data_IF_771684225142
#
_entry.id   IF_771684225142
#
_cell.length_a   1.000
_cell.length_b   1.000
_cell.length_c   1.000
_cell.angle_alpha   90.00
_cell.angle_beta   90.00
_cell.angle_gamma   90.00
#
_symmetry.space_group_name_H-M   'P 1'
#
loop_
_entity.id
_entity.type
_entity.pdbx_description
1 polymer ?
#
# COMPACT_ATOMS: atom_id res chain seq x y z
N UNK A 1 -2.01 -2.76 -9.30
CA UNK A 1 -2.86 -2.48 -8.64
C UNK A 1 -2.27 -3.40 -7.14
N UNK A 2 -1.27 -4.09 -6.96
CA UNK A 2 -1.01 -4.97 -5.86
C UNK A 2 -0.34 -3.89 -4.41
N UNK A 3 -0.02 -2.83 -4.24
CA UNK A 3 0.60 -2.18 -3.48
C UNK A 3 0.02 -2.24 -2.23
N UNK A 4 -1.32 -1.67 -2.06
CA UNK A 4 -2.21 -1.96 -0.69
C UNK A 4 -2.09 -3.66 -0.43
N UNK A 5 -2.20 -4.46 -0.90
CA UNK A 5 -1.61 -5.85 -0.10
C UNK A 5 -0.42 -6.00 0.58
N UNK A 6 0.51 -5.17 -0.41
CA UNK A 6 1.96 -5.70 -0.27
C UNK A 6 2.25 -4.90 1.06
N UNK A 7 1.84 -3.63 1.39
CA UNK A 7 1.84 -2.88 2.68
C UNK A 7 1.56 -3.39 3.92
N UNK A 8 0.22 -4.08 3.45
CA UNK A 8 -0.32 -4.41 4.76
C UNK A 8 0.26 -5.86 5.14
N UNK A 9 0.88 -6.66 4.20
CA UNK A 9 1.86 -7.96 4.61
C UNK A 9 3.19 -7.64 5.34
N UNK A 10 3.62 -6.55 4.32
CA UNK A 10 5.12 -6.39 4.88
C UNK A 10 5.41 -5.53 5.69
N UNK A 11 4.16 -4.78 6.34
CA UNK A 11 4.49 -3.53 7.49
C UNK A 11 3.84 -4.36 8.77
N UNK A 12 5.51 -3.91 9.40
CA UNK A 12 5.35 -4.04 10.82
C UNK A 12 3.85 -3.71 11.83
N UNK A 13 3.19 -4.93 12.39
CA UNK A 13 1.79 -5.11 13.33
C UNK A 13 1.77 -3.61 13.63
N UNK A 14 3.00 -3.87 14.71
CA UNK A 14 3.18 -2.97 16.06
C UNK A 14 3.04 -1.55 15.42
N UNK A 15 3.75 -0.86 13.82
CA UNK A 15 4.03 0.40 13.69
C UNK A 15 2.33 0.68 12.65
N UNK A 16 1.48 0.02 12.46
CA UNK A 16 0.24 0.23 11.73
C UNK A 16 -0.23 1.31 11.60
N UNK A 17 -0.58 1.93 12.29
CA UNK A 17 -0.87 3.22 12.43
C UNK A 17 0.20 4.57 12.00
N UNK A 18 1.60 4.59 11.96
CA UNK A 18 2.71 5.31 11.39
C UNK A 18 2.76 4.72 9.96
N UNK A 19 2.67 4.10 9.38
CA UNK A 19 2.42 3.80 7.94
C UNK A 19 1.70 5.13 7.18
N UNK A 20 1.68 4.95 5.82
CA UNK A 20 0.94 5.65 5.52
C UNK A 20 -0.50 5.16 5.15
N UNK A 21 -1.61 5.93 5.31
CA UNK A 21 -2.99 5.55 4.86
C UNK A 21 -3.28 5.53 4.42
N UNK A 22 -2.82 4.73 3.18
CA UNK A 22 -2.89 4.28 1.98
C UNK A 22 -4.72 4.17 1.26
N UNK A 23 -5.46 3.23 2.20
CA UNK A 23 -6.71 3.14 1.94
C UNK A 23 -7.27 3.88 2.47
N UNK A 24 -7.02 4.83 3.27
CA UNK A 24 -8.12 6.78 3.51
C UNK A 24 -7.81 7.56 2.36
N UNK A 25 -6.28 7.37 1.95
CA UNK A 25 -6.04 8.52 1.10
C UNK A 25 -6.93 8.01 -0.44
N UNK A 26 -7.28 7.01 -0.78
CA UNK A 26 -7.50 6.05 -1.44
C UNK A 26 -8.90 6.69 -2.10
N UNK A 27 -9.63 6.91 -1.02
CA UNK A 27 -10.94 6.93 -1.13
C UNK A 27 -11.20 8.83 -1.16
N UNK A 28 -10.50 9.45 -0.14
CA UNK A 28 -10.24 10.86 -1.00
C UNK A 28 -10.12 10.76 -2.33
N UNK A 29 -9.21 10.26 -2.94
CA UNK A 29 -8.61 10.53 -4.53
C UNK A 29 -10.18 10.08 -5.03
N UNK A 30 -10.71 9.19 -4.58
CA UNK A 30 -12.08 9.12 -5.21
C UNK A 30 -13.29 9.83 -5.10
N UNK A 31 -13.00 10.20 -3.79
CA UNK A 31 -14.15 11.74 -3.67
C UNK A 31 -13.65 12.75 -4.78
N UNK A 32 -12.72 13.20 -4.78
CA UNK A 32 -12.25 14.24 -5.85
C UNK A 32 -12.56 13.86 -7.15
N UNK A 33 -12.28 12.88 -7.43
CA UNK A 33 -12.42 12.31 -8.94
C UNK A 33 -14.17 12.51 -9.12
N UNK A 34 -14.55 11.60 -7.81
CA UNK A 34 -16.25 11.88 -7.73
C UNK A 34 -17.16 13.53 -8.21
N UNK A 35 -16.55 14.44 -7.66
CA UNK A 35 -16.84 15.69 -7.58
C UNK A 35 -16.31 16.79 -9.02
N UNK A 36 -15.14 16.07 -9.45
CA UNK A 36 -14.46 16.39 -10.68
C UNK A 36 -15.66 16.34 -11.82
N UNK A 37 -15.95 14.99 -11.96
CA UNK A 37 -17.21 14.38 -12.64
C UNK A 37 -18.36 15.34 -12.60
N UNK A 38 -19.17 15.48 -11.43
CA UNK A 38 -19.80 16.07 -11.25
C UNK A 38 -20.20 17.38 -11.83
N UNK A 39 -19.00 18.10 -11.24
CA UNK A 39 -18.85 19.22 -11.48
C UNK A 39 -18.87 19.65 -13.79
N UNK A 40 -18.69 18.56 -14.47
CA UNK A 40 -18.02 18.38 -15.44
C UNK A 40 -19.43 18.18 -15.95
N UNK A 41 -20.37 17.38 -15.72
CA UNK A 41 -22.01 16.63 -15.53
C UNK A 41 -22.80 18.05 -15.36
N UNK A 42 -22.95 18.91 -14.74
CA UNK A 42 -23.50 20.08 -14.25
C UNK A 42 -23.54 21.23 -15.55
N UNK A 43 -21.97 21.75 -16.00
CA UNK A 43 -21.51 22.14 -17.10
C UNK A 43 -22.12 21.80 -18.01
N UNK A 44 -21.91 20.71 -18.48
CA UNK A 44 -22.68 20.18 -19.96
C UNK A 44 -24.01 19.92 -19.90
N UNK A 45 -24.57 19.74 -18.83
CA UNK A 45 -26.42 20.60 -18.69
C UNK A 45 -26.34 21.84 -18.86
N UNK A 46 -25.75 22.59 -18.68
CA UNK A 46 -25.92 24.22 -18.65
C UNK A 46 -25.49 24.54 -20.43
N UNK A 47 -24.53 23.74 -20.89
CA UNK A 47 -24.34 24.35 -22.17
C UNK A 47 -25.00 23.89 -23.29
N UNK A 48 -26.04 22.33 -22.71
CA UNK A 48 -27.15 22.37 -23.41
C UNK A 48 -27.78 22.87 -23.60
N UNK A 49 -28.48 23.32 -22.39
CA UNK A 49 -29.53 24.50 -22.02
C UNK A 49 -29.35 26.10 -22.48
N UNK A 50 -28.42 26.41 -22.96
CA UNK A 50 -27.84 27.60 -23.81
C UNK A 50 -27.58 27.19 -24.77
N UNK A 51 -27.14 26.34 -25.34
CA UNK A 51 -27.33 25.67 -27.19
C UNK A 51 -28.98 26.05 -27.28
N UNK A 52 -29.49 25.20 -26.78
CA UNK A 52 -31.62 24.82 -26.69
C UNK A 52 -32.30 26.42 -27.24
N UNK A 53 -31.81 27.43 -26.17
CA UNK A 53 -32.77 28.45 -26.36
C UNK A 53 -31.72 29.35 -27.65
N UNK A 54 -30.65 29.12 -27.89
CA UNK A 54 -30.43 30.18 -29.06
C UNK A 54 -30.88 29.77 -30.58
N UNK A 55 -32.20 29.20 -30.99
CA UNK A 55 -32.45 28.91 -32.14
C UNK A 55 -34.07 29.01 -32.14
N UNK A 56 -33.81 30.47 -31.81
CA UNK A 56 -35.10 31.09 -32.39
C UNK A 56 -35.04 32.31 -33.63
N UNK A 57 -34.52 32.01 -34.73
CA UNK A 57 -34.73 33.03 -35.84
C UNK A 57 -35.56 34.36 -35.79
N UNK A 58 -35.07 35.19 -35.44
CA UNK A 58 -35.70 36.69 -36.13
C UNK A 58 -35.26 36.87 -37.42
N UNK A 59 -35.90 37.04 -38.46
CA UNK A 59 -35.28 37.51 -40.30
C UNK A 59 -34.86 39.36 -40.19
N UNK A 60 -33.40 38.65 -40.72
CA UNK A 60 -32.61 40.45 -40.38
C UNK A 60 -33.11 41.01 -41.56
N UNK A 61 -33.04 42.39 -41.10
CA UNK A 61 -33.94 43.31 -42.55
C UNK A 61 -32.97 43.86 -43.47
N UNK A 62 -33.09 44.12 -45.00
CA UNK A 62 -32.34 44.44 -46.17
C UNK A 62 -31.66 45.86 -45.76
N UNK A 63 -30.56 45.27 -46.10
CA UNK A 63 -29.58 46.37 -46.36
C UNK A 63 -29.29 47.35 -47.82
N UNK A 64 -29.48 48.64 -47.72
CA UNK A 64 -29.67 49.57 -48.88
C UNK A 64 -29.73 50.76 -48.18
N UNK A 65 -28.81 52.27 -48.42
CA UNK A 65 -27.79 52.94 -49.27
C UNK A 65 -26.93 53.52 -48.87
N UNK A 66 -25.65 54.09 -49.21
CA UNK A 66 -25.22 55.38 -49.05
C UNK A 66 -25.61 56.46 -48.06
N UNK A 67 -25.12 57.15 -47.27
CA UNK A 67 -24.14 58.56 -48.06
C UNK A 67 -23.05 58.91 -46.97
N UNK A 68 -22.71 60.27 -47.81
CA UNK A 68 -20.93 60.71 -47.93
C UNK A 68 -21.00 61.57 -46.10
N UNK A 69 -19.87 61.95 -45.85
CA UNK A 69 -19.50 63.02 -44.95
C UNK A 69 -18.51 63.46 -44.34
N UNK A 70 -17.12 63.11 -44.29
CA UNK A 70 -16.11 64.14 -43.42
C UNK A 70 -15.88 64.85 -42.34
N UNK A 71 -15.03 65.03 -41.66
CA UNK A 71 -14.61 65.41 -40.82
C UNK A 71 -14.32 65.09 -39.27
N UNK A 72 -13.01 65.40 -38.97
CA UNK A 72 -11.97 65.59 -37.58
C UNK A 72 -12.79 65.19 -36.11
N UNK A 73 -11.64 65.61 -34.95
CA UNK A 73 -10.06 65.04 -35.34
C UNK A 73 -9.96 65.13 -33.48
N UNK A 74 -9.45 63.96 -33.16
CA UNK A 74 -8.17 64.68 -31.84
C UNK A 74 -8.80 64.48 -30.64
N UNK A 75 -8.09 63.44 -29.93
CA UNK A 75 -7.71 63.31 -28.45
C UNK A 75 -8.26 64.39 -27.06
N UNK A 76 -8.58 63.33 -26.34
CA UNK A 76 -8.02 63.39 -24.31
C UNK A 76 -8.36 64.46 -24.25
N UNK A 77 -8.60 64.09 -22.99
CA UNK A 77 -7.91 64.70 -21.27
C UNK A 77 -9.10 64.98 -20.12
N UNK A 78 -8.47 64.87 -19.18
CA UNK A 78 -8.74 64.93 -17.42
C UNK A 78 -10.45 64.91 -17.14
N UNK A 79 -11.30 64.16 -16.10
CA UNK A 79 -10.43 64.41 -14.28
C UNK A 79 -11.90 65.44 -14.04
N UNK A 80 -12.57 64.88 -12.95
CA UNK A 80 -12.70 65.68 -11.70
C UNK A 80 -14.50 66.00 -11.59
N UNK A 81 -14.37 64.99 -11.08
CA UNK A 81 -15.41 64.74 -9.09
C UNK A 81 -16.74 66.03 -9.41
N UNK A 82 -17.64 65.56 -9.02
CA UNK A 82 -18.81 65.55 -7.88
C UNK A 82 -20.27 65.68 -7.53
N UNK A 83 -20.70 64.80 -7.06
CA UNK A 83 -22.25 64.70 -5.66
C UNK A 83 -23.12 65.60 -5.95
N UNK A 84 -24.28 64.66 -5.83
CA UNK A 84 -25.30 64.50 -5.71
C UNK A 84 -26.66 64.81 -6.17
N UNK A 85 -27.66 64.27 -6.76
CA UNK A 85 -28.92 64.09 -5.82
C UNK A 85 -30.04 63.23 -6.34
N UNK A 86 -30.40 62.04 -5.24
CA UNK A 86 -31.42 61.42 -6.15
C UNK A 86 -32.71 61.77 -6.77
N UNK A 87 -33.50 60.73 -7.32
CA UNK A 87 -34.86 59.55 -7.33
C UNK A 87 -35.35 58.81 -7.50
N UNK A 88 -36.00 58.15 -7.40
CA UNK A 88 -36.31 56.95 -7.37
C UNK A 88 -36.56 56.67 -9.31
N UNK A 89 -36.32 55.36 -9.88
CA UNK A 89 -37.23 55.18 -11.20
C UNK A 89 -36.71 53.52 -11.02
N UNK A 90 -38.07 52.72 -11.14
CA UNK A 90 -37.25 51.81 -11.28
C UNK A 90 -37.36 51.10 -12.46
N UNK A 91 -35.86 50.01 -12.64
CA UNK A 91 -35.83 49.57 -13.93
C UNK A 91 -35.83 47.72 -13.54
N UNK A 92 -36.72 47.02 -13.63
CA UNK A 92 -36.64 45.85 -13.54
C UNK A 92 -35.46 44.79 -14.53
N UNK A 93 -33.95 44.90 -14.01
CA UNK A 93 -33.07 44.46 -15.06
C UNK A 93 -32.78 43.25 -14.16
N UNK A 94 -33.38 42.30 -14.51
CA UNK A 94 -32.22 40.80 -14.40
C UNK A 94 -31.15 40.43 -13.98
N UNK A 95 -30.86 39.75 -12.85
CA UNK A 95 -29.80 39.37 -12.29
C UNK A 95 -28.96 38.33 -12.94
N UNK A 96 -28.12 39.20 -13.81
CA UNK A 96 -26.91 38.05 -14.40
C UNK A 96 -26.46 37.00 -13.76
N UNK A 97 -26.82 36.17 -14.61
CA UNK A 97 -25.71 34.41 -14.57
C UNK A 97 -25.48 34.50 -13.19
N UNK A 98 -26.14 33.73 -12.41
CA UNK A 98 -26.02 32.71 -11.73
C UNK A 98 -24.64 32.32 -10.58
N UNK A 99 -25.02 32.21 -9.57
CA UNK A 99 -23.45 31.98 -8.66
C UNK A 99 -23.50 30.35 -8.36
N UNK A 100 -23.84 29.48 -9.63
CA UNK A 100 -23.53 28.23 -9.70
C UNK A 100 -22.42 27.63 -9.87
N UNK A 101 -21.33 28.39 -10.39
CA UNK A 101 -20.29 28.14 -11.23
C UNK A 101 -19.00 27.74 -10.20
N UNK A 102 -19.47 28.79 -9.11
CA UNK A 102 -18.12 29.30 -7.91
C UNK A 102 -17.93 28.33 -7.11
N UNK A 103 -19.41 27.50 -6.79
CA UNK A 103 -19.98 26.59 -5.60
C UNK A 103 -19.15 25.29 -5.88
N UNK A 104 -19.06 25.03 -7.69
CA UNK A 104 -18.64 23.61 -7.69
C UNK A 104 -17.34 23.59 -7.37
N UNK A 105 -16.33 24.61 -7.89
CA UNK A 105 -15.15 24.97 -8.13
C UNK A 105 -14.09 24.87 -6.31
N UNK A 106 -15.34 25.72 -5.79
CA UNK A 106 -14.76 24.99 -4.10
C UNK A 106 -15.19 24.27 -3.94
N UNK A 107 -16.00 23.18 -4.09
CA UNK A 107 -16.49 21.75 -3.36
C UNK A 107 -15.22 20.96 -4.08
N UNK A 108 -14.58 21.38 -5.25
CA UNK A 108 -13.23 20.81 -6.19
C UNK A 108 -12.12 21.00 -4.81
N UNK A 109 -12.14 22.09 -4.86
CA UNK A 109 -10.58 22.63 -4.54
C UNK A 109 -10.68 21.96 -2.57
N UNK A 110 -11.70 22.16 -2.04
CA UNK A 110 -11.86 21.54 -0.48
C UNK A 110 -11.47 19.83 -0.57
N UNK A 111 -12.42 19.15 -1.33
CA UNK A 111 -11.86 17.80 -1.83
C UNK A 111 -10.01 17.58 -1.65
N UNK A 112 -9.46 18.72 -2.65
CA UNK A 112 -7.62 18.39 -2.83
C UNK A 112 -7.43 19.18 -1.61
N UNK A 113 -8.07 20.13 -1.22
CA UNK A 113 -7.56 20.54 0.28
C UNK A 113 -7.36 19.21 1.06
N UNK A 114 -8.35 18.72 1.38
CA UNK A 114 -8.71 17.45 2.54
C UNK A 114 -7.57 16.32 2.39
N UNK A 115 -7.29 16.04 1.34
CA UNK A 115 -6.45 15.01 0.35
C UNK A 115 -5.02 15.38 1.38
N UNK A 116 -4.62 16.67 0.71
CA UNK A 116 -3.08 17.14 0.95
C UNK A 116 -3.09 17.36 2.46
N UNK A 117 -4.15 18.23 3.29
CA UNK A 117 -3.86 17.66 4.51
C UNK A 117 -3.85 16.68 5.11
N UNK A 118 -4.48 15.48 4.83
CA UNK A 118 -4.37 14.28 5.29
C UNK A 118 -2.81 13.58 4.94
N UNK A 119 -2.38 13.89 4.06
CA UNK A 119 -0.90 13.54 3.63
C UNK A 119 -0.38 14.05 4.55
N UNK A 120 -0.07 15.22 4.67
CA UNK A 120 1.30 15.98 4.98
C UNK A 120 0.80 16.09 6.83
N UNK A 121 -0.65 15.45 7.32
CA UNK A 121 -0.39 14.74 9.00
C UNK A 121 -0.18 13.52 8.58
N UNK A 122 0.10 12.70 7.93
CA UNK A 122 0.55 11.33 7.77
C UNK A 122 2.44 11.37 7.60
N UNK A 123 2.32 12.32 7.12
CA UNK A 123 4.02 12.40 7.04
C UNK A 123 4.48 13.20 8.41
N UNK A 124 4.04 14.40 9.22
CA UNK A 124 4.39 14.64 10.19
C UNK A 124 3.92 13.74 11.19
N UNK A 125 2.97 12.52 11.06
CA UNK A 125 2.89 10.93 12.24
C UNK A 125 3.99 10.14 12.24
N UNK A 126 4.66 10.04 10.82
CA UNK A 126 5.55 9.17 10.02
C UNK A 126 7.38 9.81 10.72
N UNK A 127 7.11 11.44 10.77
CA UNK A 127 8.39 11.94 11.00
C UNK A 127 8.36 11.65 12.67
N UNK A 128 7.75 12.28 13.37
CA UNK A 128 7.53 12.15 14.79
C UNK A 128 7.65 10.96 15.20
N UNK A 129 7.14 10.00 14.65
CA UNK A 129 7.40 8.47 15.13
C UNK A 129 8.98 7.82 15.04
N UNK A 130 9.62 8.51 14.01
CA UNK A 130 11.12 8.10 13.24
C UNK A 130 11.76 8.81 14.22
N UNK A 131 11.35 9.75 14.68
CA UNK A 131 12.55 10.66 15.41
C UNK A 131 12.61 9.81 16.80
N UNK A 132 11.39 9.47 17.15
CA UNK A 132 11.35 9.18 19.38
C UNK A 132 11.82 7.86 18.57
N UNK A 133 11.85 6.93 17.47
CA UNK A 133 12.62 5.46 17.70
C UNK A 133 13.53 5.57 17.32
N UNK A 134 14.00 6.60 16.77
CA UNK A 134 15.85 6.82 16.37
C UNK A 134 16.48 7.40 17.57
N UNK A 135 15.35 8.09 18.26
CA UNK A 135 16.05 8.32 19.59
C UNK A 135 16.33 7.78 20.78
N UNK A 136 15.25 6.52 20.75
CA UNK A 136 15.12 5.08 21.81
C UNK A 136 16.24 4.32 21.27
N UNK A 137 16.38 4.05 20.33
CA UNK A 137 17.48 3.03 19.73
C UNK A 137 19.06 3.52 20.11
N UNK A 138 19.22 5.21 19.90
CA UNK A 138 20.46 5.71 20.02
C UNK A 138 20.90 5.54 21.70
N UNK A 139 19.68 5.78 22.42
CA UNK A 139 19.90 5.58 23.67
C UNK A 139 20.35 4.23 24.41
N UNK A 140 19.28 3.35 24.04
CA UNK A 140 19.46 1.47 24.38
C UNK A 140 21.33 1.42 23.91
N UNK A 141 21.52 1.60 22.35
CA UNK A 141 23.21 1.73 21.68
C UNK A 141 24.04 2.11 22.78
N UNK A 142 23.91 3.08 23.16
CA UNK A 142 25.09 4.09 23.77
C UNK A 142 25.15 3.54 25.25
N UNK A 143 23.53 3.04 25.62
CA UNK A 143 23.62 1.81 27.23
C UNK A 143 24.47 1.11 27.15
N UNK A 144 24.10 -0.02 25.82
CA UNK A 144 25.12 -1.20 25.63
C UNK A 144 26.64 -0.91 25.79
N UNK A 145 26.84 0.41 24.65
CA UNK A 145 28.46 0.47 25.15
C UNK A 145 28.45 0.91 25.96
N UNK A 146 28.59 1.60 26.97
CA UNK A 146 28.98 1.85 28.31
C UNK A 146 29.48 0.46 29.48
N UNK A 147 27.85 -0.10 28.41
CA UNK A 147 27.71 -1.47 29.71
C UNK A 147 29.26 -2.49 29.60
N UNK A 148 29.44 -2.60 28.03
CA UNK A 148 30.68 -3.17 27.62
C UNK A 148 32.20 -2.36 28.02
N UNK A 149 31.78 -1.21 27.54
CA UNK A 149 33.31 -0.28 28.43
C UNK A 149 33.73 -0.49 30.24
N UNK A 150 32.36 -0.72 30.79
CA UNK A 150 32.39 -1.19 32.03
C UNK A 150 33.09 -1.99 32.78
N UNK A 151 33.07 -3.29 32.06
CA UNK A 151 33.07 -4.64 32.17
C UNK A 151 34.44 -4.93 31.37
N UNK A 152 35.15 -3.99 30.67
CA UNK A 152 36.72 -4.37 29.99
C UNK A 152 37.72 -3.11 30.98
N UNK A 153 36.95 -2.64 31.75
CA UNK A 153 37.82 -1.85 32.77
C UNK A 153 37.50 -2.47 34.03
N UNK A 154 36.51 -3.21 34.21
CA UNK A 154 36.51 -4.44 35.97
C UNK A 154 37.64 -5.29 35.42
N UNK A 155 37.88 -5.82 33.80
CA UNK A 155 38.81 -6.70 33.73
C UNK A 155 40.56 -6.18 34.00
N UNK A 156 40.76 -5.12 34.06
CA UNK A 156 42.29 -4.55 33.79
C UNK A 156 42.80 -3.83 35.35
N UNK A 157 41.76 -3.97 35.99
CA UNK A 157 41.89 -3.11 37.63
C UNK A 157 41.44 -4.50 38.73
N UNK A 158 42.75 -4.77 39.14
CA UNK A 158 42.73 -5.44 40.65
C UNK A 158 42.13 -7.29 40.08
N UNK A 159 42.99 -8.10 40.65
CA UNK A 159 42.77 -9.74 40.74
C UNK A 159 42.41 -9.79 41.94
N UNK A 160 40.35 -9.80 41.57
CA UNK A 160 39.48 -9.92 42.27
C UNK A 160 38.91 -11.19 41.87
N UNK A 161 39.46 -12.59 42.43
CA UNK A 161 38.74 -13.72 42.25
C UNK A 161 37.01 -13.87 42.38
N UNK A 162 36.32 -13.14 41.43
CA UNK A 162 34.97 -13.16 41.46
C UNK A 162 34.56 -14.31 40.01
N UNK A 163 33.80 -15.26 40.38
CA UNK A 163 33.86 -16.19 39.50
C UNK A 163 32.90 -15.06 37.66
N UNK A 164 33.63 -15.90 37.07
CA UNK A 164 32.98 -16.05 35.72
C UNK A 164 31.69 -15.10 35.48
N UNK A 165 31.16 -13.92 35.46
CA UNK A 165 30.05 -13.78 34.67
C UNK A 165 29.15 -14.59 34.08
N UNK A 166 28.03 -15.11 34.55
CA UNK A 166 27.28 -16.19 34.09
C UNK A 166 27.24 -16.11 32.61
N UNK A 167 26.93 -17.15 31.79
CA UNK A 167 26.70 -16.75 30.27
C UNK A 167 25.64 -16.27 30.27
N UNK A 168 24.74 -16.67 30.67
CA UNK A 168 22.89 -15.72 31.17
C UNK A 168 23.16 -14.37 31.03
N UNK A 169 24.10 -13.50 31.16
CA UNK A 169 24.45 -12.16 31.35
C UNK A 169 24.90 -11.66 30.27
N UNK A 170 26.08 -12.41 29.35
CA UNK A 170 26.12 -12.07 28.07
C UNK A 170 25.09 -12.46 27.18
N UNK A 171 24.51 -13.57 26.69
CA UNK A 171 23.63 -13.96 26.21
C UNK A 171 22.27 -13.11 26.47
N UNK A 172 21.82 -12.20 27.97
CA UNK A 172 20.66 -11.40 27.64
C UNK A 172 21.23 -9.71 26.76
N UNK A 173 22.67 -9.68 26.98
CA UNK A 173 23.35 -8.41 26.51
C UNK A 173 22.87 -8.72 25.04
N UNK A 174 23.35 -9.93 24.24
CA UNK A 174 23.23 -10.38 23.15
C UNK A 174 21.92 -9.92 22.50
N UNK A 175 20.88 -10.82 23.22
CA UNK A 175 19.68 -10.39 22.81
C UNK A 175 19.01 -9.42 22.85
N UNK A 176 19.53 -8.21 23.41
CA UNK A 176 18.63 -6.55 23.87
C UNK A 176 19.74 -6.12 22.21
N UNK A 177 21.06 -6.32 21.95
CA UNK A 177 21.78 -5.99 20.71
C UNK A 177 20.66 -6.58 19.43
N UNK A 178 20.35 -7.94 19.36
CA UNK A 178 19.66 -8.51 17.94
C UNK A 178 18.40 -7.98 18.33
N UNK A 179 17.70 -7.58 19.62
CA UNK A 179 16.59 -6.98 19.32
C UNK A 179 16.37 -5.50 18.74
N UNK A 180 17.81 -4.96 19.37
CA UNK A 180 18.06 -3.53 18.68
C UNK A 180 18.26 -3.67 17.06
N UNK A 181 19.20 -4.21 16.84
CA UNK A 181 19.29 -4.43 15.25
C UNK A 181 17.97 -5.07 14.74
N UNK A 182 17.12 -5.80 14.85
CA UNK A 182 15.84 -6.09 14.37
C UNK A 182 14.59 -5.16 13.97
N UNK A 183 14.77 -3.83 15.26
CA UNK A 183 14.08 -3.13 15.22
C UNK A 183 14.33 -2.12 14.24
N UNK A 184 16.21 -1.84 14.27
CA UNK A 184 16.67 -1.08 12.73
C UNK A 184 16.38 -1.14 11.21
N UNK A 185 16.64 -2.73 11.19
CA UNK A 185 16.27 -3.30 9.78
C UNK A 185 14.39 -3.19 10.18
N UNK A 186 13.77 -3.41 10.69
CA UNK A 186 12.27 -3.02 10.42
C UNK A 186 12.02 -1.40 10.19
N UNK A 187 12.75 -0.51 10.94
CA UNK A 187 12.42 1.06 10.79
C UNK A 187 13.20 1.79 9.22
N UNK A 188 14.18 0.56 8.74
CA UNK A 188 14.66 0.87 7.36
C UNK A 188 13.61 0.58 6.64
N UNK A 189 13.26 -0.74 7.16
CA UNK A 189 12.07 -1.29 5.86
C UNK A 189 10.51 0.23 6.01
N UNK A 190 9.93 0.44 7.09
CA UNK A 190 9.51 1.29 7.86
C UNK A 190 9.26 2.57 6.17
N UNK A 191 10.89 3.21 6.61
CA UNK A 191 11.03 4.29 5.60
C UNK A 191 10.66 3.65 4.24
N UNK A 192 11.55 3.14 3.80
CA UNK A 192 11.29 2.45 2.23
C UNK A 192 9.90 2.12 1.81
N UNK A 193 9.14 1.61 2.92
CA UNK A 193 7.86 1.11 2.83
C UNK A 193 6.76 2.99 2.19
N UNK A 194 7.16 4.00 2.85
CA UNK A 194 6.20 4.68 3.10
C UNK A 194 6.75 5.88 2.39
N UNK A 195 8.00 5.47 1.63
CA UNK A 195 8.36 6.22 0.50
C UNK A 195 7.94 6.08 -0.80
N UNK A 196 7.99 4.76 -0.44
CA UNK A 196 6.98 4.37 -2.18
C UNK A 196 5.96 4.45 -2.29
N UNK A 197 4.92 4.47 -0.99
CA UNK A 197 3.76 4.30 -0.64
C UNK A 197 3.26 6.04 -0.99
N UNK A 198 3.85 7.00 -0.07
CA UNK A 198 3.42 8.36 -0.73
C UNK A 198 3.67 8.79 -2.06
N UNK A 199 5.18 8.22 -2.70
CA UNK A 199 5.24 8.45 -4.02
C UNK A 199 3.80 7.76 -5.08
N UNK A 200 3.49 6.71 -4.45
CA UNK A 200 2.44 6.12 -5.19
C UNK A 200 1.24 6.62 -5.28
N UNK A 201 0.58 7.21 -3.83
CA UNK A 201 -0.49 8.10 -3.77
C UNK A 201 0.04 8.99 -4.48
N UNK A 202 0.73 9.79 -4.13
CA UNK A 202 0.47 11.45 -4.99
C UNK A 202 0.41 10.99 -6.57
N UNK A 203 1.16 9.99 -7.21
CA UNK A 203 1.31 9.63 -8.48
C UNK A 203 -0.19 9.38 -8.49
N UNK A 204 -1.51 9.05 -8.17
CA UNK A 204 -2.73 8.68 -8.58
C UNK A 204 -3.56 9.45 -8.05
N UNK A 205 -3.13 10.45 -7.35
CA UNK A 205 -3.73 11.61 -7.47
C UNK A 205 -4.04 12.78 -8.35
N UNK A 206 -2.08 12.68 -9.17
CA UNK A 206 -1.61 13.83 -10.37
C UNK A 206 -2.63 13.04 -11.70
N UNK A 207 -2.86 11.70 -11.85
CA UNK A 207 -3.70 10.84 -12.42
C UNK A 207 -4.94 11.09 -12.93
N UNK A 208 -5.48 11.45 -11.55
CA UNK A 208 -7.02 11.84 -11.46
C UNK A 208 -7.56 13.13 -11.50
N UNK A 209 -6.32 14.40 -10.95
CA UNK A 209 -6.56 15.41 -11.42
C UNK A 209 -6.28 16.13 -12.72
N UNK A 210 -5.16 15.12 -13.01
CA UNK A 210 -4.19 15.90 -14.43
C UNK A 210 -3.37 17.15 -14.14
N UNK A 211 -3.21 16.89 -12.64
CA UNK A 211 -2.03 17.52 -12.86
C UNK A 211 -0.51 16.77 -11.98
N UNK A 212 0.73 18.06 -11.85
CA UNK A 212 1.46 17.71 -12.32
C UNK A 212 2.52 18.59 -11.02
N UNK A 213 1.71 17.33 -9.56
CA UNK A 213 2.66 17.93 -8.53
C UNK A 213 3.51 17.04 -7.78
N UNK A 214 3.74 15.62 -8.71
CA UNK A 214 4.75 14.28 -8.02
C UNK A 214 6.07 14.93 -8.23
N UNK A 215 6.75 15.50 -8.79
CA UNK A 215 8.20 16.33 -8.79
C UNK A 215 8.45 16.69 -7.50
N UNK A 216 7.73 17.91 -7.65
CA UNK A 216 7.83 18.74 -6.05
C UNK A 216 7.48 18.34 -5.06
N UNK A 217 6.71 16.93 -4.82
CA UNK A 217 5.87 16.65 -3.87
C UNK A 217 7.23 15.68 -3.35
N UNK A 218 7.91 14.78 -4.81
CA UNK A 218 9.03 14.17 -3.99
C UNK A 218 10.47 15.25 -3.72
N UNK A 219 10.80 16.26 -4.52
CA UNK A 219 11.84 16.97 -4.26
C UNK A 219 11.74 16.96 -2.36
N UNK A 220 10.67 17.47 -1.97
CA UNK A 220 10.57 18.54 -0.96
C UNK A 220 10.00 16.92 0.45
N UNK A 221 9.73 16.09 -0.17
CA UNK A 221 9.29 14.61 0.42
C UNK A 221 10.66 13.86 0.97
N UNK A 222 11.88 14.40 -0.06
CA UNK A 222 13.33 13.55 0.28
C UNK A 222 14.62 14.93 0.87
N UNK A 223 13.90 15.95 0.71
CA UNK A 223 14.05 17.12 2.20
C UNK A 223 13.94 16.77 3.63
N UNK A 224 12.89 15.65 3.89
CA UNK A 224 12.15 15.31 4.95
C UNK A 224 12.75 14.63 5.68
N UNK A 225 13.03 14.96 7.15
CA UNK A 225 14.30 14.06 7.87
C UNK A 225 14.49 13.07 8.03
N UNK A 226 13.17 11.70 7.98
CA UNK A 226 12.98 10.69 7.91
C UNK A 226 13.48 10.21 6.64
N UNK A 227 14.19 10.80 6.13
CA UNK A 227 14.80 10.21 4.58
C UNK A 227 16.12 10.81 4.41
N UNK A 228 16.42 12.32 4.51
CA UNK A 228 17.46 12.68 4.96
C UNK A 228 18.58 12.13 5.68
N UNK A 229 18.16 11.71 7.13
CA UNK A 229 18.99 11.82 8.00
C UNK A 229 20.10 9.96 7.31
N UNK A 230 20.82 9.72 7.88
CA UNK A 230 21.82 8.49 7.97
C UNK A 230 21.74 8.13 9.39
N UNK A 231 21.01 8.25 10.25
CA UNK A 231 21.10 8.10 11.60
C UNK A 231 20.90 6.36 12.02
N UNK A 232 19.74 5.74 10.83
CA UNK A 232 19.89 4.17 11.01
C UNK A 232 21.14 3.62 10.75
N UNK A 233 21.83 4.30 9.59
CA UNK A 233 23.18 3.30 8.92
C UNK A 233 24.41 3.77 9.83
N UNK A 234 23.95 5.24 10.84
CA UNK A 234 24.96 4.98 11.96
C UNK A 234 25.37 4.37 13.22
N UNK A 235 23.68 3.84 13.58
CA UNK A 235 23.38 3.23 14.54
C UNK A 235 23.90 1.99 14.24
N UNK A 236 23.18 1.50 13.52
CA UNK A 236 23.71 -0.16 12.37
C UNK A 236 25.39 -0.36 12.59
N UNK A 237 26.03 0.84 12.09
CA UNK A 237 27.63 0.85 12.36
C UNK A 237 28.03 0.87 13.56
N UNK A 238 27.71 1.61 14.55
CA UNK A 238 27.73 1.16 15.63
C UNK A 238 27.45 -0.12 16.76
N UNK A 239 26.29 -0.81 15.85
CA UNK A 239 25.96 -2.47 16.70
C UNK A 239 26.97 -3.03 15.98
N UNK A 240 27.46 -2.73 14.60
CA UNK A 240 28.74 -3.34 14.03
C UNK A 240 29.68 -3.65 14.44
N UNK A 241 30.18 -2.32 15.11
CA UNK A 241 31.62 -2.65 15.74
C UNK A 241 31.57 -3.34 17.38
N UNK A 242 30.19 -2.92 18.20
CA UNK A 242 30.24 -3.97 18.97
C UNK A 242 29.94 -5.33 18.80
N UNK A 243 29.24 -5.97 17.75
CA UNK A 243 28.57 -7.18 17.81
C UNK A 243 28.76 -7.43 15.98
N UNK A 244 29.83 -8.97 15.73
CA UNK A 244 29.74 -9.38 14.54
C UNK A 244 28.67 -9.44 13.59
N UNK A 245 28.39 -8.55 12.36
CA UNK A 245 28.15 -8.53 11.51
C UNK A 245 26.94 -10.00 11.38
N UNK A 246 27.92 -10.96 11.16
CA UNK A 246 27.47 -12.17 10.69
C UNK A 246 26.03 -12.54 11.64
N UNK A 247 26.38 -12.92 13.13
CA UNK A 247 25.44 -13.09 14.35
C UNK A 247 24.35 -12.72 14.02
N UNK A 248 24.33 -10.86 13.95
CA UNK A 248 23.27 -10.42 13.98
C UNK A 248 22.40 -10.65 12.42
N UNK A 249 23.00 -11.01 11.61
CA UNK A 249 22.03 -11.12 10.19
C UNK A 249 21.47 -12.53 10.19
N UNK A 250 22.62 -13.51 10.89
CA UNK A 250 21.45 -14.85 11.37
C UNK A 250 20.32 -14.94 12.00
N UNK A 251 20.83 -14.28 13.08
CA UNK A 251 19.53 -14.39 13.58
C UNK A 251 18.11 -13.67 13.54
N UNK A 252 18.25 -12.18 12.39
CA UNK A 252 17.82 -11.50 11.73
C UNK A 252 16.64 -12.65 11.05
N UNK A 253 17.54 -13.44 9.83
CA UNK A 253 16.90 -14.30 8.75
C UNK A 253 16.29 -15.23 9.52
N UNK A 254 16.70 -16.22 10.88
CA UNK A 254 15.97 -16.87 11.71
C UNK A 254 14.37 -16.27 11.99
N UNK A 255 14.34 -15.21 12.65
CA UNK A 255 13.13 -14.47 12.68
C UNK A 255 12.41 -14.37 11.61
N UNK A 256 12.57 -13.94 10.36
CA UNK A 256 12.00 -13.66 8.97
C UNK A 256 11.21 -15.24 9.12
N UNK A 257 12.61 -16.00 8.96
CA UNK A 257 11.77 -17.34 8.60
C UNK A 257 10.38 -18.14 9.69
N UNK A 258 10.59 -17.60 11.12
CA UNK A 258 9.51 -17.85 11.91
C UNK A 258 8.39 -17.11 11.87
N UNK A 259 8.34 -15.58 11.47
CA UNK A 259 7.41 -14.59 10.68
C UNK A 259 6.84 -15.37 9.39
N UNK A 260 7.77 -15.96 8.75
CA UNK A 260 6.79 -16.33 7.16
C UNK A 260 6.24 -17.54 7.78
N UNK A 261 6.71 -18.46 8.38
CA UNK A 261 6.33 -20.22 8.88
C UNK A 261 5.20 -20.15 9.31
N UNK A 262 4.75 -18.90 10.35
CA UNK A 262 3.69 -18.77 11.05
C UNK A 262 1.98 -18.36 9.89
N UNK A 263 3.00 -18.17 8.98
CA UNK A 263 1.82 -17.56 7.44
C UNK A 263 1.65 -19.22 7.04
N UNK A 264 2.51 -19.82 7.08
CA UNK A 264 2.35 -21.37 6.14
C UNK A 264 1.00 -21.96 7.09
N UNK A 265 1.61 -22.15 8.10
CA UNK A 265 0.16 -22.70 9.24
C UNK A 265 -0.89 -22.39 9.03
N UNK A 266 -1.10 -21.41 8.59
CA UNK A 266 -2.26 -20.65 8.63
C UNK A 266 -3.11 -20.93 7.20
N UNK A 267 -1.95 -21.37 6.52
CA UNK A 267 -2.78 -22.03 4.88
C UNK A 267 -2.83 -23.44 5.63
N UNK A 268 -1.95 -24.23 6.44
CA UNK A 268 -2.47 -25.87 6.94
C UNK A 268 -3.96 -25.49 7.58
N UNK A 269 -4.44 -24.20 8.19
CA UNK A 269 -5.23 -24.46 9.23
C UNK A 269 -6.15 -23.96 8.43
N UNK A 270 -5.97 -23.50 7.20
CA UNK A 270 -7.55 -23.74 6.06
C UNK A 270 -8.21 -24.84 5.16
N UNK A 271 -6.64 -26.07 5.91
CA UNK A 271 -7.50 -27.29 5.21
C UNK A 271 -8.94 -27.43 6.12
N UNK A 272 -9.67 -28.19 5.41
CA UNK A 272 -10.62 -28.30 6.66
C UNK A 272 -10.59 -29.95 6.71
N UNK A 273 -9.89 -30.15 8.01
CA UNK A 273 -9.69 -31.34 8.69
C UNK A 273 -10.49 -32.73 8.24
N UNK A 274 -11.98 -31.82 8.21
CA UNK A 274 -13.05 -32.90 8.82
C UNK A 274 -13.06 -33.85 7.33
N UNK A 275 -13.36 -32.91 6.29
CA UNK A 275 -13.90 -33.58 4.78
C UNK A 275 -12.51 -34.03 4.63
N UNK A 276 -11.39 -33.83 4.84
CA UNK A 276 -10.19 -34.37 4.30
C UNK A 276 -10.04 -36.11 5.03
N UNK A 277 -10.21 -36.11 6.30
CA UNK A 277 -10.24 -37.30 6.93
C UNK A 277 -11.61 -37.96 6.41
N UNK A 278 -12.59 -37.95 6.01
CA UNK A 278 -13.95 -38.15 5.41
C UNK A 278 -13.23 -39.07 3.72
N UNK A 279 -12.92 -38.17 2.96
CA UNK A 279 -11.80 -38.68 2.17
C UNK A 279 -10.79 -39.02 1.83
N UNK A 280 -10.12 -39.16 2.96
CA UNK A 280 -9.03 -40.58 3.33
C UNK A 280 -9.70 -41.65 3.62
N UNK A 281 -10.61 -41.85 4.43
CA UNK A 281 -11.44 -42.80 4.66
C UNK A 281 -12.18 -43.51 3.48
N UNK A 282 -13.23 -42.58 3.03
CA UNK A 282 -13.31 -43.40 1.66
C UNK A 282 -12.40 -44.02 0.68
N UNK A 283 -11.44 -43.47 0.58
CA UNK A 283 -10.26 -43.99 -0.39
C UNK A 283 -9.73 -45.07 -0.17
N UNK A 284 -9.70 -45.27 1.61
CA UNK A 284 -9.56 -46.50 1.88
C UNK A 284 -10.44 -47.92 1.95
N UNK A 285 -11.25 -47.22 2.02
CA UNK A 285 -12.59 -48.23 2.07
C UNK A 285 -12.90 -48.68 0.64
N UNK A 286 -12.26 -47.80 -0.78
CA UNK A 286 -12.00 -48.47 -1.69
C UNK A 286 -11.06 -49.11 -2.24
N UNK A 287 -9.91 -48.92 -1.85
CA UNK A 287 -8.77 -50.26 -1.95
C UNK A 287 -9.12 -51.26 -0.96
N UNK A 288 -9.68 -51.21 0.04
CA UNK A 288 -10.04 -52.51 0.96
C UNK A 288 -11.24 -53.36 0.06
N UNK A 289 -12.49 -52.54 -0.66
CA UNK A 289 -13.10 -54.06 -0.95
C UNK A 289 -12.58 -54.24 -2.39
N UNK A 290 -12.48 -55.93 -2.69
CA UNK A 290 -12.39 -56.58 -3.38
C UNK A 290 -13.18 -56.29 -4.55
N UNK A 291 -13.25 -55.02 -6.18
CA UNK A 291 -13.58 -54.97 -7.39
C UNK A 291 -13.35 -55.62 -8.36
N UNK A 292 -13.70 -56.57 -9.81
CA UNK A 292 -12.91 -57.58 -10.04
C UNK A 292 -12.80 -56.35 -11.29
N UNK A 293 -10.84 -56.17 -11.65
CA UNK A 293 -10.32 -55.42 -11.96
C UNK A 293 -9.15 -54.68 -11.06
N UNK A 294 -8.01 -55.16 -10.58
CA UNK A 294 -7.04 -54.84 -9.69
C UNK A 294 -6.45 -53.54 -10.45
N UNK A 295 -6.49 -52.94 -11.18
CA UNK A 295 -5.20 -52.09 -12.12
C UNK A 295 -6.54 -50.92 -12.58
N UNK A 296 -8.32 -51.67 -12.41
CA UNK A 296 -9.37 -50.40 -12.95
C UNK A 296 -9.60 -50.06 -11.36
N UNK A 297 -9.45 -50.81 -10.27
CA UNK A 297 -10.08 -50.41 -9.20
C UNK A 297 -8.92 -49.39 -8.53
N UNK A 298 -7.72 -49.42 -8.64
CA UNK A 298 -6.81 -48.66 -8.26
C UNK A 298 -6.68 -47.13 -8.99
N UNK A 299 -7.24 -46.87 -10.65
CA UNK A 299 -7.68 -45.69 -10.94
C UNK A 299 -9.13 -44.82 -10.76
N UNK A 300 -9.89 -45.81 -10.13
CA UNK A 300 -11.58 -45.31 -9.92
C UNK A 300 -11.16 -44.79 -8.55
N UNK A 301 -10.73 -45.66 -7.67
CA UNK A 301 -10.29 -45.14 -6.57
C UNK A 301 -9.11 -44.13 -6.00
N UNK A 302 -8.37 -43.85 -7.44
CA UNK A 302 -7.93 -42.34 -6.91
C UNK A 302 -8.73 -40.93 -8.00
N UNK A 303 -9.64 -41.72 -8.83
CA UNK A 303 -10.20 -40.28 -9.00
C UNK A 303 -11.30 -40.34 -8.60
N UNK A 304 -11.79 -40.76 -7.87
CA UNK A 304 -13.03 -40.94 -7.12
C UNK A 304 -12.64 -39.93 -5.42
N UNK A 305 -11.24 -40.22 -5.40
CA UNK A 305 -10.32 -39.24 -3.99
C UNK A 305 -10.33 -38.13 -4.39
N UNK A 306 -9.83 -37.80 -5.65
CA UNK A 306 -9.08 -36.54 -6.41
C UNK A 306 -10.94 -35.39 -6.26
N UNK A 307 -11.89 -36.03 -7.12
CA UNK A 307 -13.19 -35.76 -6.84
C UNK A 307 -13.74 -35.00 -5.64
N UNK A 308 -13.97 -36.42 -4.89
CA UNK A 308 -14.13 -36.30 -3.10
C UNK A 308 -13.46 -34.59 -3.07
N UNK A 309 -12.21 -34.85 -2.88
CA UNK A 309 -11.44 -33.15 -2.57
C UNK A 309 -11.52 -31.91 -3.37
N UNK A 310 -12.37 -32.19 -4.13
CA UNK A 310 -12.50 -31.07 -4.70
C UNK A 310 -13.89 -30.53 -4.50
N UNK A 311 -15.05 -31.80 -4.28
CA UNK A 311 -16.31 -31.57 -3.86
C UNK A 311 -16.47 -30.84 -2.69
N UNK A 312 -15.44 -31.42 -1.52
CA UNK A 312 -15.17 -31.22 -0.23
C UNK A 312 -14.55 -30.08 0.13
N UNK A 313 -14.15 -28.88 -1.27
CA UNK A 313 -12.74 -28.22 -0.88
C UNK A 313 -12.13 -28.79 0.40
N UNK A 314 -11.18 -29.79 0.21
CA UNK A 314 -10.62 -30.03 1.36
C UNK A 314 -9.11 -29.46 1.39
N UNK A 315 -8.45 -29.42 -0.20
CA UNK A 315 -7.69 -28.96 -0.29
C UNK A 315 -7.43 -27.98 -1.53
N UNK A 316 -6.47 -26.60 -1.23
CA UNK A 316 -6.61 -26.08 -2.26
C UNK A 316 -6.22 -26.60 -4.04
N UNK A 317 -6.92 -26.20 -5.04
CA UNK A 317 -6.25 -26.74 -6.47
C UNK A 317 -5.33 -26.96 -6.87
N UNK A 318 -4.46 -26.49 -6.79
CA UNK A 318 -2.78 -26.34 -6.95
C UNK A 318 -2.41 -27.48 -5.80
N UNK A 319 -2.96 -27.59 -4.74
CA UNK A 319 -2.05 -28.66 -4.06
C UNK A 319 -2.94 -29.91 -4.54
N UNK A 320 -3.73 -30.06 -5.06
CA UNK A 320 -4.65 -31.27 -5.61
C UNK A 320 -4.04 -31.91 -6.72
N UNK A 321 -3.25 -30.97 -7.93
CA UNK A 321 -2.59 -30.55 -8.89
C UNK A 321 -1.72 -31.58 -8.68
N UNK A 322 -0.37 -31.18 -7.62
CA UNK A 322 0.39 -31.79 -6.87
C UNK A 322 0.84 -33.12 -6.87
N UNK A 323 -0.78 -33.50 -5.93
CA UNK A 323 -0.90 -34.52 -5.76
C UNK A 323 -1.02 -36.05 -6.29
N UNK A 324 -1.79 -35.14 -7.64
CA UNK A 324 -1.60 -36.22 -8.61
C UNK A 324 -0.85 -37.02 -9.00
N UNK A 325 0.28 -36.20 -9.67
CA UNK A 325 1.52 -37.12 -10.28
C UNK A 325 1.84 -38.34 -9.17
N UNK A 326 2.04 -37.93 -7.89
CA UNK A 326 2.54 -38.71 -6.65
C UNK A 326 1.77 -40.06 -6.40
N UNK A 327 -0.06 -39.98 -6.29
CA UNK A 327 -0.49 -40.28 -6.14
C UNK A 327 -0.58 -41.61 -7.33
N UNK A 328 -0.13 -41.36 -8.50
CA UNK A 328 -0.24 -41.99 -10.16
C UNK A 328 1.04 -43.35 -9.69
N UNK A 329 2.19 -42.66 -9.36
CA UNK A 329 2.93 -43.37 -9.04
C UNK A 329 2.95 -44.42 -7.52
N UNK A 330 2.46 -44.00 -6.68
CA UNK A 330 1.88 -45.00 -5.20
C UNK A 330 1.12 -45.94 -5.76
N UNK A 331 -0.21 -45.78 -6.98
CA UNK A 331 -1.06 -46.77 -6.82
C UNK A 331 -0.69 -47.80 -7.75
N UNK A 332 0.49 -47.32 -8.96
CA UNK A 332 1.12 -48.31 -9.76
C UNK A 332 0.08 -48.18 -10.78
N UNK A 333 -0.45 -46.87 -11.27
CA UNK A 333 -1.60 -47.47 -12.55
C UNK A 333 -0.79 -47.09 -13.70
N UNK A 334 0.40 -46.55 -14.12
CA UNK A 334 1.24 -47.00 -15.20
C UNK A 334 1.13 -48.30 -15.76
N UNK A 335 0.62 -48.41 -17.37
CA UNK A 335 0.98 -49.62 -17.91
C UNK A 335 2.16 -49.38 -18.59
N UNK A 336 2.90 -50.67 -18.83
CA UNK A 336 3.88 -50.45 -19.87
C UNK A 336 3.27 -49.87 -21.28
N UNK A 337 4.07 -49.09 -22.09
CA UNK A 337 3.49 -48.59 -23.31
C UNK A 337 3.71 -50.21 -24.46
N UNK A 338 4.48 -51.18 -24.13
CA UNK A 338 5.04 -52.28 -24.75
C UNK A 338 4.12 -53.42 -24.74
N UNK A 339 3.33 -53.86 -23.40
CA UNK A 339 2.40 -55.08 -23.01
C UNK A 339 1.27 -54.29 -21.85
N UNK A 340 0.53 -54.44 -22.50
CA UNK A 340 -0.97 -53.70 -21.43
C UNK A 340 -1.70 -54.58 -20.67
N UNK A 341 -0.59 -55.80 -20.46
CA UNK A 341 -1.34 -56.66 -19.22
C UNK A 341 -0.02 -56.46 -18.20
N UNK A 342 0.95 -55.93 -18.23
CA UNK A 342 1.99 -55.84 -17.47
C UNK A 342 2.21 -54.49 -16.84
N UNK A 343 2.36 -54.36 -15.90
CA UNK A 343 2.70 -52.78 -15.11
C UNK A 343 4.14 -52.64 -14.84
N UNK A 344 3.99 -51.33 -15.39
CA UNK A 344 5.45 -50.69 -15.35
C UNK A 344 5.96 -50.71 -13.66
N UNK A 345 6.44 -52.22 -13.36
CA UNK A 345 7.90 -52.43 -12.35
C UNK A 345 8.87 -50.86 -12.89
N UNK A 346 9.69 -50.29 -11.60
CA UNK A 346 9.73 -49.19 -11.65
C UNK A 346 11.88 -49.78 -11.74
#
# INVERSE_FOLDING_TARGET
MKFGKQLELTANVQWRQYYVQYKKLKRLIKRVAFEIERGQRKQEKVDKKSKTQGVADLPRPPSVTSFSSSDKSLSLTSSGKSKARASQGGDESTPLLSPQVDLNLDNIEDAKREFWDMTNANIADANEFYRSKVTHLAKIVKDFESMLRDEDKASHGHVSSKPRTTSHEVDRGFAGIQDCYDTLIDLKQFVNLNHTGFRKIVKKFDKTTGGDTLDAFVKQLNHEEFYASHDIDALLERLFSMTSKDKLEAGNLEQRMKRQQGGQDSLLRKVKAVPFVISCVLFGLLLAIPIPGGVQQRCLAMLVFITSLWVSEALPYFATSLLVPVLVVFLRILNDKQHPNVLLDA
#
